data_IF_691112750784
#
_entry.id   IF_691112750784
#
_cell.length_a   1.000
_cell.length_b   1.000
_cell.length_c   1.000
_cell.angle_alpha   90.00
_cell.angle_beta   90.00
_cell.angle_gamma   90.00
#
_symmetry.space_group_name_H-M   'P 1'
#
loop_
_entity.id
_entity.type
_entity.pdbx_description
1 polymer ?
#
# COMPACT_ATOMS: atom_id res chain seq x y z
N UNK A 1 -16.01 -45.17 9.83
CA UNK A 1 -14.54 -44.54 9.64
C UNK A 1 -15.23 -42.98 9.55
N UNK A 2 -15.47 -42.00 10.17
CA UNK A 2 -16.03 -40.63 9.68
C UNK A 2 -14.71 -40.47 8.67
N UNK A 3 -15.03 -40.24 7.86
CA UNK A 3 -14.45 -38.76 6.79
C UNK A 3 -14.16 -37.54 7.07
N UNK A 4 -12.70 -37.35 7.77
CA UNK A 4 -12.95 -36.15 8.13
C UNK A 4 -12.79 -35.01 6.83
N UNK A 5 -13.24 -33.97 7.16
CA UNK A 5 -13.65 -33.11 6.05
C UNK A 5 -12.55 -32.41 5.88
N UNK A 6 -12.15 -33.35 4.37
CA UNK A 6 -10.49 -32.53 3.89
C UNK A 6 -11.03 -30.97 3.53
N UNK A 7 -10.29 -29.92 4.48
CA UNK A 7 -10.50 -28.70 4.18
C UNK A 7 -9.35 -28.00 4.02
N UNK A 8 -9.27 -27.53 2.45
CA UNK A 8 -8.01 -26.51 1.86
C UNK A 8 -8.43 -24.89 2.20
N UNK A 9 -8.06 -24.45 3.87
CA UNK A 9 -8.29 -23.37 4.02
C UNK A 9 -7.11 -22.37 3.34
N UNK A 10 -7.08 -21.00 2.95
CA UNK A 10 -6.35 -19.92 2.51
C UNK A 10 -5.58 -19.91 3.85
N UNK A 11 -4.30 -19.84 3.49
CA UNK A 11 -3.30 -18.99 4.27
C UNK A 11 -2.40 -17.84 4.06
N UNK A 12 -1.47 -17.56 5.16
CA UNK A 12 -0.26 -16.51 4.67
C UNK A 12 0.69 -17.37 3.47
N UNK A 13 0.69 -18.22 4.09
CA UNK A 13 1.87 -19.49 3.61
C UNK A 13 1.42 -20.09 1.67
N UNK A 14 0.01 -19.94 1.90
CA UNK A 14 -0.59 -20.59 0.23
C UNK A 14 -0.37 -18.98 -0.44
N UNK A 15 -0.69 -17.86 -0.32
CA UNK A 15 -0.41 -16.31 -0.83
C UNK A 15 0.61 -16.15 -1.00
N UNK A 16 1.61 -16.53 -0.22
CA UNK A 16 3.09 -16.35 -0.14
C UNK A 16 3.54 -17.08 -1.68
N UNK A 17 3.13 -18.18 -1.49
CA UNK A 17 2.99 -19.57 -2.54
C UNK A 17 2.65 -18.75 -4.34
N UNK A 18 1.13 -18.27 -4.19
CA UNK A 18 0.46 -17.61 -5.31
C UNK A 18 1.50 -16.62 -5.66
N UNK A 19 1.93 -15.65 -5.11
CA UNK A 19 3.04 -14.56 -4.94
C UNK A 19 3.92 -14.91 -5.77
N UNK A 20 4.73 -15.96 -5.17
CA UNK A 20 6.04 -16.31 -6.07
C UNK A 20 5.47 -17.15 -7.35
N UNK A 21 4.58 -17.61 -7.55
CA UNK A 21 4.21 -18.17 -8.86
C UNK A 21 3.91 -17.21 -9.85
N UNK A 22 3.61 -15.65 -9.59
CA UNK A 22 2.99 -14.80 -10.58
C UNK A 22 4.42 -13.95 -10.70
N UNK A 23 5.23 -13.95 -9.71
CA UNK A 23 6.87 -13.40 -10.16
C UNK A 23 7.54 -13.90 -11.04
N UNK A 24 7.24 -15.46 -10.69
CA UNK A 24 8.10 -16.87 -11.32
C UNK A 24 7.55 -15.92 -12.73
N UNK A 25 6.13 -16.56 -13.19
CA UNK A 25 5.75 -16.84 -14.32
C UNK A 25 5.53 -15.39 -15.43
N UNK A 26 4.81 -14.14 -14.36
CA UNK A 26 4.43 -12.86 -15.09
C UNK A 26 5.83 -12.69 -15.70
N UNK A 27 6.31 -11.82 -14.06
CA UNK A 27 7.56 -10.77 -14.32
C UNK A 27 8.51 -12.18 -15.04
N UNK A 28 9.44 -12.91 -14.75
CA UNK A 28 9.92 -14.02 -14.94
C UNK A 28 9.94 -14.50 -16.42
N UNK A 29 8.72 -14.54 -17.38
CA UNK A 29 8.37 -14.76 -18.29
C UNK A 29 8.36 -13.52 -19.31
N UNK A 30 8.58 -12.24 -18.69
CA UNK A 30 8.37 -11.03 -19.42
C UNK A 30 10.43 -10.92 -19.44
N UNK A 31 10.40 -10.75 -18.50
CA UNK A 31 12.21 -10.45 -18.25
C UNK A 31 13.20 -11.31 -19.37
N UNK A 32 12.79 -13.04 -19.26
CA UNK A 32 13.02 -13.95 -20.21
C UNK A 32 12.75 -13.49 -21.96
N UNK A 33 11.58 -13.17 -22.01
CA UNK A 33 10.94 -12.60 -23.30
C UNK A 33 12.16 -11.32 -23.82
N UNK A 34 12.17 -10.76 -23.43
CA UNK A 34 13.27 -9.26 -23.33
C UNK A 34 14.37 -9.32 -23.37
N UNK A 35 14.85 -10.42 -22.75
CA UNK A 35 16.76 -10.80 -22.73
C UNK A 35 16.62 -11.80 -24.21
N UNK A 36 15.60 -12.49 -24.37
CA UNK A 36 15.72 -13.14 -25.89
C UNK A 36 15.40 -12.39 -27.05
N UNK A 37 14.70 -11.61 -26.92
CA UNK A 37 14.52 -10.41 -28.03
C UNK A 37 15.91 -9.55 -28.04
N UNK A 38 16.28 -9.26 -27.48
CA UNK A 38 17.53 -8.50 -27.16
C UNK A 38 19.35 -9.34 -27.51
N UNK A 39 18.97 -10.77 -27.21
CA UNK A 39 20.11 -11.36 -27.24
C UNK A 39 19.80 -12.89 -28.65
N UNK A 40 19.01 -12.94 -29.27
CA UNK A 40 18.80 -13.51 -30.21
C UNK A 40 19.55 -13.63 -31.27
N UNK A 41 19.76 -14.46 -32.35
CA UNK A 41 20.47 -13.58 -33.54
C UNK A 41 19.62 -12.97 -34.72
N UNK A 42 20.13 -12.05 -35.19
CA UNK A 42 19.93 -11.00 -35.55
C UNK A 42 18.64 -10.32 -35.14
N UNK A 43 19.21 -9.13 -33.98
CA UNK A 43 18.53 -8.36 -33.28
C UNK A 43 17.54 -7.36 -34.49
N UNK A 44 16.38 -7.65 -34.16
CA UNK A 44 15.42 -6.33 -35.21
C UNK A 44 14.75 -7.21 -36.49
N UNK A 45 15.51 -8.21 -36.82
CA UNK A 45 15.18 -9.06 -38.04
C UNK A 45 13.66 -9.54 -37.72
N UNK A 46 12.62 -10.13 -38.19
CA UNK A 46 11.37 -10.56 -38.37
C UNK A 46 11.44 -11.96 -37.15
N UNK A 47 10.92 -12.42 -36.50
CA UNK A 47 11.35 -13.62 -35.79
C UNK A 47 11.42 -14.83 -36.28
N UNK A 48 10.92 -14.67 -37.90
CA UNK A 48 10.25 -16.04 -38.77
C UNK A 48 11.65 -16.05 -39.31
N UNK A 49 12.15 -15.14 -39.71
CA UNK A 49 13.33 -15.09 -40.69
C UNK A 49 14.23 -15.51 -39.76
N UNK A 50 14.76 -15.23 -38.28
CA UNK A 50 15.67 -15.63 -37.66
C UNK A 50 15.26 -17.10 -37.51
N UNK A 51 14.51 -17.58 -37.11
CA UNK A 51 13.79 -19.21 -37.03
C UNK A 51 13.95 -20.24 -38.37
N UNK A 52 13.83 -19.24 -39.46
CA UNK A 52 13.91 -20.19 -40.93
C UNK A 52 15.38 -20.26 -41.06
N UNK A 53 16.41 -19.09 -40.60
CA UNK A 53 17.94 -19.59 -40.61
C UNK A 53 18.11 -21.50 -40.80
N UNK A 54 19.12 -21.42 -41.58
CA UNK A 54 19.50 -23.12 -41.63
C UNK A 54 20.43 -23.43 -40.47
N UNK A 55 21.01 -22.34 -39.45
CA UNK A 55 21.51 -22.86 -37.92
C UNK A 55 20.76 -23.01 -37.17
N UNK A 56 19.89 -22.13 -36.88
CA UNK A 56 19.01 -22.09 -35.80
C UNK A 56 17.88 -23.34 -36.38
N UNK A 57 17.51 -23.68 -37.39
CA UNK A 57 16.36 -24.56 -37.52
C UNK A 57 16.66 -25.80 -37.63
N UNK A 58 18.37 -26.29 -37.77
CA UNK A 58 18.61 -27.37 -37.55
C UNK A 58 19.08 -27.44 -36.17
N UNK A 59 19.00 -26.92 -35.38
CA UNK A 59 19.63 -26.98 -33.60
C UNK A 59 17.61 -26.89 -32.65
N UNK A 60 17.15 -26.39 -33.42
CA UNK A 60 15.43 -26.52 -32.96
C UNK A 60 14.86 -27.92 -33.87
N UNK A 61 15.37 -28.39 -34.80
CA UNK A 61 14.71 -29.28 -35.68
C UNK A 61 15.52 -31.01 -34.97
N UNK A 62 16.95 -30.79 -34.05
CA UNK A 62 17.37 -31.77 -33.64
C UNK A 62 16.65 -32.07 -32.04
N UNK A 63 16.38 -30.80 -31.38
CA UNK A 63 16.26 -30.79 -29.96
C UNK A 63 14.54 -31.42 -29.68
N UNK A 64 13.84 -31.44 -30.99
CA UNK A 64 12.36 -31.77 -31.40
C UNK A 64 12.55 -33.10 -31.65
N UNK A 65 14.01 -33.58 -32.39
CA UNK A 65 14.03 -35.21 -32.48
C UNK A 65 14.18 -36.07 -31.42
N UNK A 66 14.63 -35.02 -30.24
CA UNK A 66 14.99 -35.63 -29.07
C UNK A 66 14.40 -35.63 -28.22
N UNK A 67 12.92 -35.09 -28.68
CA UNK A 67 11.46 -34.97 -27.39
C UNK A 67 11.91 -34.10 -26.22
N UNK A 68 12.87 -32.79 -26.64
CA UNK A 68 12.92 -31.70 -25.61
C UNK A 68 12.10 -31.01 -26.08
N UNK A 69 11.78 -30.31 -27.16
CA UNK A 69 11.03 -29.37 -27.63
C UNK A 69 9.71 -30.45 -28.43
N UNK A 70 8.59 -29.93 -27.68
CA UNK A 70 6.99 -30.58 -27.67
C UNK A 70 6.50 -30.24 -29.27
N UNK A 71 5.38 -31.35 -29.71
CA UNK A 71 4.55 -30.94 -30.75
C UNK A 71 3.92 -29.08 -30.59
N UNK A 72 3.88 -28.78 -29.33
CA UNK A 72 3.08 -27.30 -28.86
C UNK A 72 3.79 -26.48 -29.45
N UNK A 73 4.86 -26.59 -28.79
CA UNK A 73 5.84 -25.63 -28.91
C UNK A 73 6.81 -25.56 -30.03
N UNK A 74 6.44 -26.98 -30.74
CA UNK A 74 7.05 -26.54 -32.23
C UNK A 74 5.54 -25.93 -33.02
N UNK A 75 4.83 -25.70 -32.66
CA UNK A 75 3.53 -25.57 -33.57
C UNK A 75 3.44 -23.73 -32.74
N UNK A 76 4.23 -23.44 -32.33
CA UNK A 76 4.49 -21.79 -31.50
C UNK A 76 5.46 -21.54 -32.37
N UNK A 77 6.38 -22.26 -32.61
CA UNK A 77 7.85 -21.77 -33.28
C UNK A 77 7.68 -21.77 -34.75
N UNK A 78 6.95 -22.70 -35.67
CA UNK A 78 6.23 -23.21 -36.85
C UNK A 78 5.18 -22.98 -37.31
N UNK A 79 4.22 -21.66 -36.70
CA UNK A 79 3.42 -21.48 -37.31
C UNK A 79 2.24 -21.73 -38.76
N UNK A 80 1.73 -22.29 -39.55
CA UNK A 80 0.93 -22.72 -40.48
C UNK A 80 1.23 -20.88 -41.10
N UNK A 81 0.68 -20.24 -41.11
CA UNK A 81 1.56 -18.68 -40.84
C UNK A 81 2.57 -18.03 -40.24
N UNK A 82 3.33 -18.47 -41.57
CA UNK A 82 4.97 -18.58 -40.45
C UNK A 82 5.25 -16.78 -40.17
N UNK A 83 4.77 -15.72 -40.63
CA UNK A 83 5.02 -14.32 -40.11
C UNK A 83 4.32 -13.92 -38.87
N UNK A 84 3.28 -15.16 -38.01
CA UNK A 84 2.52 -14.75 -37.17
C UNK A 84 3.47 -14.85 -35.84
N UNK A 85 4.47 -15.49 -36.07
CA UNK A 85 5.43 -16.15 -35.07
C UNK A 85 5.75 -14.64 -33.88
N UNK A 86 5.52 -15.11 -32.78
CA UNK A 86 5.67 -13.98 -31.90
C UNK A 86 6.65 -14.41 -30.44
N UNK A 87 7.61 -14.01 -30.20
CA UNK A 87 8.03 -14.22 -28.60
C UNK A 87 6.76 -13.81 -27.63
N UNK A 88 6.15 -13.07 -27.62
CA UNK A 88 4.61 -12.74 -27.28
C UNK A 88 4.14 -14.45 -26.57
N UNK A 89 3.96 -15.40 -27.23
CA UNK A 89 3.27 -16.40 -26.96
C UNK A 89 4.11 -17.88 -26.63
N UNK A 90 5.76 -17.31 -26.37
CA UNK A 90 6.36 -18.09 -25.35
C UNK A 90 6.38 -18.05 -23.92
N UNK A 91 5.80 -18.64 -23.40
CA UNK A 91 6.03 -19.42 -22.49
C UNK A 91 7.77 -19.22 -21.36
N UNK A 92 8.05 -19.38 -20.28
CA UNK A 92 8.93 -19.56 -19.64
C UNK A 92 9.95 -20.73 -20.25
N UNK A 93 9.19 -21.43 -20.14
CA UNK A 93 9.90 -22.62 -20.68
C UNK A 93 10.90 -22.87 -21.93
N UNK A 94 9.60 -22.44 -23.11
CA UNK A 94 10.29 -22.11 -24.41
C UNK A 94 11.35 -21.39 -23.99
N UNK A 95 11.12 -20.15 -23.81
CA UNK A 95 12.00 -19.02 -23.50
C UNK A 95 13.54 -19.46 -22.90
N UNK A 96 13.36 -20.60 -21.89
CA UNK A 96 14.89 -20.96 -21.19
C UNK A 96 15.32 -21.55 -22.39
N UNK A 97 14.42 -22.16 -22.85
CA UNK A 97 15.53 -23.68 -23.96
C UNK A 97 15.63 -22.49 -25.20
N UNK A 98 14.89 -21.48 -25.78
CA UNK A 98 15.57 -21.07 -27.25
C UNK A 98 17.01 -20.20 -26.48
N UNK A 99 16.84 -19.16 -25.64
CA UNK A 99 17.97 -18.51 -24.67
C UNK A 99 19.39 -19.36 -24.62
N UNK A 100 19.07 -20.65 -24.38
CA UNK A 100 20.40 -21.48 -23.70
C UNK A 100 20.62 -22.56 -25.28
N UNK A 101 19.98 -22.63 -26.38
CA UNK A 101 20.27 -23.45 -27.51
C UNK A 101 20.41 -22.32 -29.11
N UNK A 102 20.24 -21.14 -28.93
CA UNK A 102 19.99 -20.12 -30.40
C UNK A 102 20.54 -19.10 -30.09
N UNK A 103 20.82 -18.52 -28.62
CA UNK A 103 20.97 -17.07 -28.40
C UNK A 103 22.87 -17.17 -28.10
N UNK A 104 23.45 -18.38 -28.22
CA UNK A 104 24.97 -18.09 -28.02
C UNK A 104 25.73 -18.01 -26.92
N UNK A 105 24.75 -18.55 -25.58
CA UNK A 105 25.09 -17.96 -24.50
C UNK A 105 26.39 -19.22 -23.86
N UNK A 106 27.17 -18.64 -23.67
CA UNK A 106 28.51 -19.22 -22.64
C UNK A 106 27.49 -20.40 -21.70
N UNK A 107 27.96 -21.45 -21.59
CA UNK A 107 27.13 -22.15 -20.33
C UNK A 107 27.98 -22.01 -18.90
N UNK A 108 27.06 -21.72 -17.96
CA UNK A 108 27.94 -21.60 -16.91
C UNK A 108 28.82 -22.95 -16.50
N UNK A 109 29.78 -22.20 -15.49
CA UNK A 109 30.90 -23.39 -15.13
C UNK A 109 30.65 -24.79 -14.26
N UNK A 110 29.17 -24.53 -14.18
CA UNK A 110 28.46 -26.12 -13.39
C UNK A 110 27.72 -26.76 -15.08
N UNK A 111 27.35 -26.10 -16.10
CA UNK A 111 26.43 -26.03 -17.16
C UNK A 111 25.17 -25.94 -16.99
N UNK A 112 24.34 -26.20 -17.69
CA UNK A 112 22.81 -25.64 -17.87
C UNK A 112 22.02 -26.20 -17.05
N UNK A 113 22.37 -27.55 -16.28
CA UNK A 113 21.72 -28.42 -15.42
C UNK A 113 22.01 -28.36 -14.19
N UNK A 114 22.87 -27.77 -13.62
CA UNK A 114 23.13 -27.48 -11.78
C UNK A 114 23.25 -26.11 -11.90
N UNK A 115 22.58 -25.84 -10.30
CA UNK A 115 23.01 -24.68 -9.98
C UNK A 115 23.77 -23.77 -9.98
N UNK A 116 24.55 -22.45 -10.31
CA UNK A 116 25.21 -22.17 -10.62
C UNK A 116 25.85 -22.12 -8.97
N UNK A 117 27.13 -21.24 -9.11
CA UNK A 117 27.84 -20.28 -7.36
C UNK A 117 26.99 -18.96 -7.77
N UNK A 118 26.72 -18.89 -6.16
CA UNK A 118 26.71 -17.33 -6.26
C UNK A 118 27.10 -15.97 -6.84
N UNK A 119 28.28 -16.39 -7.15
CA UNK A 119 29.27 -15.23 -7.38
C UNK A 119 29.33 -15.44 -8.95
N UNK A 120 28.73 -16.09 -9.80
CA UNK A 120 28.25 -16.85 -11.08
C UNK A 120 27.23 -15.90 -11.47
N UNK A 121 27.45 -14.21 -11.91
CA UNK A 121 26.39 -13.38 -12.01
C UNK A 121 26.25 -13.06 -13.86
N UNK A 122 26.79 -14.19 -14.38
CA UNK A 122 26.65 -14.39 -16.28
C UNK A 122 25.13 -14.22 -16.38
N UNK A 123 24.53 -14.08 -16.99
CA UNK A 123 23.17 -13.80 -17.70
C UNK A 123 22.66 -15.54 -18.22
N UNK A 124 23.49 -16.16 -18.32
CA UNK A 124 23.62 -17.69 -18.72
C UNK A 124 23.19 -18.23 -17.47
N UNK A 125 24.25 -17.94 -16.10
CA UNK A 125 23.68 -18.42 -14.88
C UNK A 125 22.32 -18.25 -13.84
N UNK A 126 22.17 -16.77 -14.70
CA UNK A 126 20.45 -16.84 -14.33
C UNK A 126 19.57 -16.86 -14.76
N UNK A 127 19.98 -17.19 -15.93
CA UNK A 127 18.42 -18.15 -16.55
C UNK A 127 18.65 -19.66 -15.71
N UNK A 128 19.79 -20.18 -15.72
CA UNK A 128 19.19 -21.15 -14.75
C UNK A 128 19.07 -21.39 -13.32
N UNK A 129 19.49 -20.26 -12.64
CA UNK A 129 18.55 -20.10 -11.41
C UNK A 129 17.09 -19.85 -11.62
N UNK A 130 16.66 -19.46 -13.06
CA UNK A 130 15.18 -19.13 -12.72
C UNK A 130 14.41 -20.32 -13.37
N UNK A 131 15.31 -21.51 -14.17
CA UNK A 131 14.96 -22.30 -14.31
C UNK A 131 14.70 -23.37 -13.05
N UNK A 132 15.75 -23.26 -11.87
CA UNK A 132 15.56 -23.72 -10.63
C UNK A 132 14.89 -23.87 -9.80
N UNK A 133 14.28 -22.54 -9.95
CA UNK A 133 13.31 -21.68 -9.16
C UNK A 133 11.79 -22.40 -9.46
N UNK A 134 11.19 -22.41 -11.24
CA UNK A 134 10.67 -22.96 -11.44
C UNK A 134 10.33 -24.28 -11.55
N UNK A 135 11.37 -24.93 -11.53
CA UNK A 135 11.99 -27.00 -11.16
C UNK A 135 11.18 -26.80 -9.68
N UNK A 136 11.74 -25.97 -8.64
CA UNK A 136 11.67 -26.52 -7.32
C UNK A 136 10.17 -25.94 -7.21
N UNK A 137 10.01 -24.64 -6.74
CA UNK A 137 8.53 -24.45 -6.75
C UNK A 137 7.18 -24.32 -7.28
N UNK A 138 7.38 -24.14 -8.62
CA UNK A 138 6.19 -24.32 -9.82
C UNK A 138 6.00 -26.12 -9.85
N UNK A 139 7.09 -26.89 -10.65
CA UNK A 139 7.34 -27.96 -11.08
C UNK A 139 7.09 -28.88 -10.30
N UNK A 140 7.29 -29.16 -8.85
CA UNK A 140 7.93 -30.16 -8.14
C UNK A 140 7.73 -29.90 -6.71
N UNK A 141 7.15 -28.73 -6.18
CA UNK A 141 5.57 -28.43 -5.28
C UNK A 141 5.20 -29.92 -5.05
N UNK A 142 5.59 -29.84 -3.35
CA UNK A 142 4.32 -31.17 -2.93
C UNK A 142 3.45 -30.40 -2.41
N UNK A 143 3.24 -29.35 -1.79
CA UNK A 143 2.09 -28.40 -1.33
C UNK A 143 2.04 -27.07 -2.07
N UNK A 144 1.42 -26.48 -2.36
CA UNK A 144 1.33 -24.54 -2.53
C UNK A 144 1.07 -23.48 -1.55
N UNK A 145 2.04 -23.93 -0.86
CA UNK A 145 2.74 -23.52 0.28
C UNK A 145 4.13 -22.85 0.58
N UNK A 146 4.64 -22.26 1.06
CA UNK A 146 5.88 -21.19 0.98
C UNK A 146 5.83 -20.24 2.51
N UNK A 147 6.18 -20.91 3.55
CA UNK A 147 6.55 -20.29 4.86
C UNK A 147 7.23 -18.72 4.61
N UNK A 148 6.93 -17.75 5.68
CA UNK A 148 7.15 -16.63 5.50
C UNK A 148 9.08 -16.36 5.34
N UNK A 149 9.99 -17.14 6.39
CA UNK A 149 11.12 -16.97 6.17
C UNK A 149 11.81 -17.30 4.90
N UNK A 150 11.09 -18.70 4.27
CA UNK A 150 11.67 -19.22 2.90
C UNK A 150 10.79 -18.17 1.75
N UNK A 151 9.88 -17.46 2.19
CA UNK A 151 9.56 -16.28 1.08
C UNK A 151 10.29 -15.40 1.16
N UNK A 152 10.54 -14.70 2.12
CA UNK A 152 11.50 -13.86 1.99
C UNK A 152 12.98 -13.58 0.80
N UNK A 153 13.59 -14.89 1.60
CA UNK A 153 14.67 -15.51 1.19
C UNK A 153 14.22 -15.60 -0.88
N UNK A 154 13.44 -16.37 -0.76
CA UNK A 154 13.57 -16.91 -2.42
C UNK A 154 12.78 -15.83 -3.00
N UNK A 155 11.92 -14.65 -2.57
CA UNK A 155 11.72 -13.38 -3.33
C UNK A 155 12.80 -12.28 -3.47
N UNK A 156 14.06 -12.35 -2.75
CA UNK A 156 15.15 -11.55 -3.08
C UNK A 156 15.55 -12.39 -3.60
N UNK A 157 16.35 -13.32 -3.72
CA UNK A 157 17.00 -14.17 -4.40
C UNK A 157 16.51 -14.17 -6.00
N UNK A 158 15.22 -14.34 -6.49
CA UNK A 158 14.71 -14.25 -7.21
C UNK A 158 14.52 -12.85 -7.92
N UNK A 159 14.32 -11.44 -7.19
CA UNK A 159 14.50 -10.87 -6.89
C UNK A 159 15.55 -9.84 -8.00
N UNK A 160 16.79 -10.27 -7.38
CA UNK A 160 17.77 -9.94 -7.54
C UNK A 160 18.41 -10.72 -9.37
N UNK A 161 17.79 -11.89 -9.09
CA UNK A 161 18.00 -12.33 -11.19
C UNK A 161 17.44 -11.84 -12.00
N UNK A 162 16.28 -11.42 -11.72
CA UNK A 162 15.35 -10.76 -12.13
C UNK A 162 16.17 -9.36 -12.98
N UNK A 163 16.51 -8.58 -11.51
CA UNK A 163 16.60 -7.11 -12.02
C UNK A 163 18.34 -7.50 -13.05
N UNK A 164 19.21 -8.56 -12.65
CA UNK A 164 20.45 -8.63 -13.75
C UNK A 164 19.87 -9.04 -15.33
N UNK A 165 18.75 -9.93 -15.14
CA UNK A 165 18.49 -10.07 -16.58
C UNK A 165 17.74 -9.31 -17.24
N UNK A 166 17.01 -8.91 -16.64
CA UNK A 166 16.40 -7.46 -17.33
C UNK A 166 16.17 -6.35 -17.26
N UNK A 167 16.80 -5.90 -15.88
CA UNK A 167 17.41 -4.41 -15.98
C UNK A 167 16.49 -3.87 -14.45
N UNK A 168 16.70 -2.45 -13.76
CA UNK A 168 16.36 -1.92 -13.06
C UNK A 168 14.95 -1.39 -13.07
N UNK A 169 14.37 -1.36 -14.87
CA UNK A 169 13.19 -0.49 -14.66
C UNK A 169 11.74 -1.85 -14.07
N UNK A 170 12.19 -3.22 -13.85
CA UNK A 170 11.26 -4.11 -13.27
C UNK A 170 11.18 -4.02 -11.71
N UNK A 171 12.54 -3.37 -11.02
CA UNK A 171 11.76 -3.20 -9.43
C UNK A 171 10.41 -2.48 -9.06
N UNK A 172 10.39 -1.32 -9.65
CA UNK A 172 8.74 -1.14 -9.04
C UNK A 172 7.73 -2.33 -9.28
N UNK A 173 7.51 -3.04 -10.25
CA UNK A 173 6.39 -3.83 -10.87
C UNK A 173 7.16 -5.29 -9.58
N UNK A 174 8.09 -5.40 -9.25
CA UNK A 174 8.29 -6.24 -8.47
C UNK A 174 8.30 -6.27 -7.24
N UNK A 175 8.36 -4.74 -6.15
CA UNK A 175 8.04 -4.73 -5.47
C UNK A 175 6.16 -4.51 -5.26
N UNK A 176 5.58 -4.15 -6.01
CA UNK A 176 4.64 -3.95 -5.82
C UNK A 176 3.50 -5.04 -6.07
N UNK A 177 4.03 -5.98 -6.50
CA UNK A 177 3.83 -7.68 -6.52
C UNK A 177 3.74 -8.15 -5.35
N UNK A 178 4.96 -7.90 -4.70
CA UNK A 178 5.01 -8.75 -3.48
C UNK A 178 3.94 -8.23 -2.36
N UNK A 179 3.02 -6.93 -2.52
CA UNK A 179 2.45 -6.34 -1.34
C UNK A 179 0.82 -6.35 -2.16
N UNK A 180 0.50 -6.43 -3.58
CA UNK A 180 -0.86 -6.68 -4.29
C UNK A 180 -1.59 -7.63 -3.26
N UNK A 181 -3.03 -7.28 -3.26
CA UNK A 181 -3.86 -7.68 -2.55
C UNK A 181 -3.91 -9.20 -3.52
N UNK A 182 -4.56 -10.14 -3.12
CA UNK A 182 -4.49 -11.52 -3.50
C UNK A 182 -5.74 -11.51 -4.25
N UNK A 183 -7.28 -10.67 -3.60
CA UNK A 183 -8.28 -10.45 -4.14
C UNK A 183 -8.35 -9.60 -4.02
N UNK A 184 -8.99 -9.09 -5.45
CA UNK A 184 -9.46 -7.70 -5.73
C UNK A 184 -10.54 -7.22 -5.19
N UNK A 185 -11.74 -7.91 -5.63
CA UNK A 185 -13.03 -7.36 -4.21
C UNK A 185 -12.52 -7.31 -2.85
N UNK A 186 -11.82 -7.55 -2.25
CA UNK A 186 -11.71 -7.57 -0.72
C UNK A 186 -10.59 -6.04 -0.67
N UNK A 187 -10.39 -6.16 -2.13
CA UNK A 187 -8.95 -4.73 -1.95
C UNK A 187 -9.21 -3.70 -1.64
N UNK A 188 -10.54 -3.65 -2.90
CA UNK A 188 -11.58 -2.26 -3.21
C UNK A 188 -11.89 -1.45 -1.73
N UNK A 189 -12.92 -2.88 -1.06
CA UNK A 189 -13.74 -2.56 -0.20
C UNK A 189 -13.18 -2.55 0.77
N UNK A 190 -11.86 -2.51 1.39
CA UNK A 190 -11.06 -2.27 2.37
C UNK A 190 -10.36 -0.66 2.01
N UNK A 191 -10.20 -0.43 0.90
CA UNK A 191 -9.77 0.86 0.42
C UNK A 191 -11.04 2.02 0.53
N UNK A 192 -12.11 2.05 0.09
CA UNK A 192 -13.27 2.65 0.34
C UNK A 192 -13.52 2.81 1.59
N UNK A 193 -13.46 1.77 2.25
CA UNK A 193 -13.94 1.94 3.89
C UNK A 193 -12.60 2.60 4.90
N UNK A 194 -11.62 2.09 4.29
CA UNK A 194 -10.15 3.40 4.94
C UNK A 194 -10.57 4.92 4.13
N UNK A 195 -11.20 5.28 3.13
CA UNK A 195 -11.12 6.36 2.19
C UNK A 195 -12.27 6.93 3.53
N UNK A 196 -13.47 6.42 3.31
CA UNK A 196 -14.68 7.25 4.57
C UNK A 196 -14.20 7.41 5.72
N UNK A 197 -13.34 6.43 6.49
CA UNK A 197 -12.83 6.62 7.74
C UNK A 197 -11.83 7.51 7.64
N UNK A 198 -10.95 8.05 6.50
CA UNK A 198 -10.12 9.45 6.67
C UNK A 198 -11.34 10.36 6.48
N UNK A 199 -12.24 10.52 6.03
CA UNK A 199 -12.85 11.69 5.68
C UNK A 199 -13.89 11.62 7.27
N UNK A 200 -14.24 10.81 7.85
CA UNK A 200 -14.87 11.05 8.94
C UNK A 200 -13.83 11.51 10.19
N UNK A 201 -12.58 11.30 10.00
CA UNK A 201 -11.64 11.82 11.14
C UNK A 201 -11.23 13.23 10.74
N UNK A 202 -11.20 13.53 9.96
CA UNK A 202 -10.84 14.82 9.04
C UNK A 202 -11.93 15.78 9.39
N UNK A 203 -13.61 15.42 9.64
CA UNK A 203 -14.69 15.80 9.76
C UNK A 203 -15.04 16.20 11.21
N UNK A 204 -14.34 15.37 11.82
CA UNK A 204 -14.18 15.49 13.42
C UNK A 204 -13.40 16.18 13.67
N UNK A 205 -12.42 16.57 13.49
CA UNK A 205 -11.24 16.82 13.59
C UNK A 205 -11.35 18.54 13.20
N UNK A 206 -12.39 18.64 12.18
CA UNK A 206 -12.88 20.18 11.99
C UNK A 206 -13.79 20.70 13.08
N UNK A 207 -14.88 19.55 13.13
CA UNK A 207 -15.69 20.18 14.46
C UNK A 207 -15.14 20.73 15.89
N UNK A 208 -13.59 19.65 15.98
CA UNK A 208 -13.05 19.83 17.21
C UNK A 208 -12.42 21.41 17.60
N UNK A 209 -11.89 21.71 15.97
CA UNK A 209 -11.44 22.91 15.91
C UNK A 209 -12.32 24.14 15.93
N UNK A 210 -13.40 24.32 15.64
CA UNK A 210 -14.21 24.95 15.51
C UNK A 210 -14.88 25.15 17.05
N UNK A 211 -14.98 24.22 17.52
CA UNK A 211 -15.53 23.85 19.41
C UNK A 211 -14.15 24.79 19.72
N UNK A 212 -13.30 24.21 19.69
CA UNK A 212 -11.98 24.99 20.52
C UNK A 212 -12.16 26.85 19.90
N UNK A 213 -12.46 27.02 19.01
CA UNK A 213 -12.13 28.80 18.70
C UNK A 213 -13.91 29.09 19.45
N UNK A 214 -14.35 28.23 19.60
CA UNK A 214 -15.82 29.08 20.01
C UNK A 214 -15.66 29.15 21.72
N UNK A 215 -14.49 27.95 22.25
CA UNK A 215 -14.31 28.42 23.63
C UNK A 215 -13.36 29.60 23.83
N UNK A 216 -12.55 30.18 23.19
CA UNK A 216 -11.52 30.81 23.07
C UNK A 216 -12.42 32.11 23.02
N UNK A 217 -13.13 32.28 22.12
CA UNK A 217 -14.08 33.21 21.95
C UNK A 217 -14.38 33.25 23.42
N UNK A 218 -15.60 32.62 23.78
CA UNK A 218 -16.09 32.53 25.21
C UNK A 218 -15.76 32.90 26.47
N UNK A 219 -13.80 32.43 26.39
CA UNK A 219 -13.11 32.91 27.07
C UNK A 219 -13.02 34.52 27.26
N UNK A 220 -12.69 35.09 26.14
CA UNK A 220 -12.39 36.18 26.04
C UNK A 220 -13.75 37.13 26.04
N UNK A 221 -14.60 37.39 25.81
CA UNK A 221 -15.81 37.68 26.28
C UNK A 221 -16.16 37.51 27.47
N UNK A 222 -16.04 36.47 28.34
CA UNK A 222 -15.73 36.81 29.97
C UNK A 222 -15.21 37.15 30.64
N UNK A 223 -13.68 37.13 29.88
CA UNK A 223 -12.43 38.52 30.98
C UNK A 223 -12.93 39.51 30.35
N UNK A 224 -13.49 40.16 29.67
CA UNK A 224 -13.97 41.24 28.93
C UNK A 224 -15.39 42.09 29.94
N UNK A 225 -15.82 41.02 30.10
CA UNK A 225 -17.27 41.21 31.26
C UNK A 225 -16.66 41.30 32.49
N UNK A 226 -15.51 40.57 33.04
CA UNK A 226 -15.24 40.65 34.22
C UNK A 226 -14.41 42.02 34.12
N UNK A 227 -13.45 41.91 33.37
CA UNK A 227 -12.67 43.71 33.81
C UNK A 227 -13.49 44.50 33.43
N UNK A 228 -14.82 44.91 32.76
CA UNK A 228 -15.67 45.83 32.68
C UNK A 228 -16.62 45.82 34.25
N UNK A 229 -17.04 44.93 34.53
CA UNK A 229 -17.51 44.60 35.97
C UNK A 229 -16.72 45.11 36.97
N UNK A 230 -15.54 45.34 36.76
CA UNK A 230 -14.42 46.02 37.84
C UNK A 230 -14.41 46.94 37.60
N UNK A 231 -14.17 47.36 36.47
CA UNK A 231 -14.29 49.15 36.42
C UNK A 231 -15.40 49.99 36.75
N UNK A 232 -16.77 49.13 36.77
CA UNK A 232 -17.52 49.92 37.09
C UNK A 232 -17.84 49.62 38.70
N UNK A 233 -17.53 49.02 39.22
CA UNK A 233 -17.12 48.96 40.71
C UNK A 233 -16.28 49.66 41.66
N UNK A 234 -15.18 50.54 40.68
CA UNK A 234 -14.36 51.72 41.16
C UNK A 234 -14.80 53.17 40.92
N UNK A 235 -15.69 52.90 39.96
CA UNK A 235 -16.68 54.51 39.89
C UNK A 235 -17.03 55.31 41.54
N UNK A 236 -16.94 56.23 42.08
CA UNK A 236 -17.57 56.39 43.03
C UNK A 236 -19.41 56.95 43.39
N UNK A 237 -19.71 56.49 43.33
CA UNK A 237 -21.38 57.07 43.66
C UNK A 237 -21.34 58.42 44.35
N UNK A 238 -21.92 59.12 43.27
CA UNK A 238 -22.50 60.49 43.88
C UNK A 238 -23.76 59.89 44.70
N UNK A 239 -24.38 60.72 45.77
CA UNK A 239 -25.21 60.36 46.55
C UNK A 239 -26.18 61.53 45.92
N UNK A 240 -27.30 61.68 45.57
CA UNK A 240 -28.21 62.30 44.89
C UNK A 240 -29.49 62.13 46.35
N UNK A 241 -29.63 62.88 47.28
CA UNK A 241 -30.52 62.70 48.22
C UNK A 241 -31.84 63.29 47.51
N UNK A 242 -32.84 62.34 47.94
CA UNK A 242 -34.40 62.37 47.97
C UNK A 242 -34.98 63.67 49.03
N UNK A 243 -35.90 64.11 48.07
CA UNK A 243 -36.54 65.57 49.33
C UNK A 243 -37.95 64.52 48.57
N UNK A 244 -38.59 64.29 49.96
CA UNK A 244 -40.27 64.17 50.25
C UNK A 244 -41.03 65.41 49.76
N UNK A 245 -42.13 65.55 49.33
CA UNK A 245 -43.07 66.25 48.72
C UNK A 245 -44.33 65.23 48.15
N UNK A 246 -45.44 65.27 48.52
CA UNK A 246 -47.03 64.88 48.17
C UNK A 246 -48.12 66.14 48.51
N UNK A 247 -49.04 65.95 48.01
CA UNK A 247 -49.27 65.56 46.64
C UNK A 247 -50.46 66.43 45.83
N UNK A 248 -50.61 66.14 44.68
CA UNK A 248 -51.91 66.65 43.73
C UNK A 248 -52.25 65.56 42.85
N UNK A 249 -53.72 65.84 42.82
CA UNK A 249 -54.76 64.69 41.85
C UNK A 249 -54.70 65.25 40.23
N UNK A 250 -55.16 63.95 39.62
CA UNK A 250 -55.88 64.31 38.89
C UNK A 250 -56.45 63.16 37.85
N UNK A 251 -57.72 62.83 37.77
CA UNK A 251 -58.15 61.89 36.56
C UNK A 251 -57.37 61.52 35.72
N UNK A 252 -57.47 60.17 34.78
CA UNK A 252 -58.37 59.36 34.83
C UNK A 252 -58.01 58.21 34.11
N UNK A 253 -58.51 57.05 34.47
CA UNK A 253 -58.76 55.29 34.51
C UNK A 253 -59.26 55.57 32.79
N UNK A 254 -58.63 55.15 32.18
CA UNK A 254 -59.49 53.67 31.01
C UNK A 254 -58.78 52.16 31.12
N UNK A 255 -59.49 51.34 31.69
CA UNK A 255 -59.12 50.54 31.54
C UNK A 255 -59.30 49.90 29.87
N UNK A 256 -58.27 48.70 29.64
CA UNK A 256 -58.64 47.81 29.05
C UNK A 256 -58.28 46.61 28.94
N UNK A 257 -59.12 45.40 29.00
CA UNK A 257 -59.24 44.26 29.87
C UNK A 257 -58.32 43.20 29.17
N UNK A 258 -57.96 42.10 30.10
CA UNK A 258 -57.25 40.88 29.97
C UNK A 258 -57.44 39.96 28.87
N UNK A 259 -56.95 39.34 28.13
CA UNK A 259 -57.17 38.10 27.24
C UNK A 259 -55.79 36.94 28.11
N UNK A 260 -56.12 36.24 28.35
CA UNK A 260 -55.62 34.84 28.81
C UNK A 260 -55.34 34.53 27.67
N UNK A 261 -54.06 33.84 27.26
CA UNK A 261 -54.11 32.82 26.20
C UNK A 261 -53.07 31.60 26.68
N UNK A 262 -53.69 30.42 26.97
CA UNK A 262 -53.38 29.05 27.36
C UNK A 262 -54.31 28.08 27.23
N UNK A 263 -54.30 26.55 26.73
CA UNK A 263 -52.63 26.27 26.24
C UNK A 263 -53.63 25.12 24.49
N UNK A 264 -52.79 24.06 24.60
CA UNK A 264 -52.51 22.87 24.08
C UNK A 264 -52.03 22.25 22.91
N UNK A 265 -51.30 21.44 22.45
CA UNK A 265 -51.00 20.07 23.47
C UNK A 265 -50.15 18.94 22.13
N UNK A 266 -49.36 18.54 23.20
CA UNK A 266 -49.03 17.09 23.51
C UNK A 266 -49.03 15.93 21.71
N UNK A 267 -48.54 14.82 21.56
CA UNK A 267 -47.27 14.39 22.55
C UNK A 267 -45.80 13.57 21.79
N UNK A 268 -44.92 13.05 22.12
CA UNK A 268 -44.45 11.77 21.58
C UNK A 268 -43.21 12.31 20.67
N UNK A 269 -42.08 12.21 21.59
CA UNK A 269 -41.04 10.70 20.96
C UNK A 269 -39.59 11.09 22.43
N UNK A 270 -39.93 9.62 23.44
CA UNK A 270 -38.50 8.87 23.52
C UNK A 270 -38.38 8.76 22.50
N UNK A 271 -36.69 9.14 22.11
CA UNK A 271 -35.93 8.44 21.47
C UNK A 271 -34.56 8.20 22.26
N UNK A 272 -34.73 6.54 22.70
CA UNK A 272 -33.41 5.84 23.42
C UNK A 272 -32.36 6.06 23.05
N UNK A 273 -31.07 6.39 24.39
CA UNK A 273 -29.62 6.51 23.79
C UNK A 273 -29.21 5.39 22.70
N UNK A 274 -28.58 5.14 21.77
CA UNK A 274 -28.68 4.17 21.32
C UNK A 274 -26.33 3.99 21.54
N UNK A 275 -26.92 2.83 22.90
CA UNK A 275 -25.61 2.33 23.32
C UNK A 275 -25.10 1.25 21.68
N UNK A 276 -25.57 1.08 20.67
CA UNK A 276 -26.01 0.49 19.51
C UNK A 276 -24.45 0.61 18.64
N UNK A 277 -23.52 1.95 19.00
CA UNK A 277 -22.40 2.51 18.53
C UNK A 277 -21.16 1.64 19.04
N UNK A 278 -21.20 2.11 20.08
CA UNK A 278 -19.86 1.34 20.83
C UNK A 278 -19.65 -0.28 20.68
N UNK A 279 -20.74 -0.81 20.60
CA UNK A 279 -20.66 -2.46 20.77
C UNK A 279 -19.99 -2.90 19.21
N UNK A 280 -20.03 -2.20 18.02
CA UNK A 280 -19.52 -2.98 16.51
C UNK A 280 -18.09 -1.97 16.61
N UNK A 281 -18.02 -0.95 17.28
CA UNK A 281 -16.14 -0.57 17.15
C UNK A 281 -15.17 -1.47 17.92
N UNK A 282 -16.00 -1.81 19.17
CA UNK A 282 -15.09 -2.73 20.16
C UNK A 282 -15.06 -4.34 19.63
N UNK A 283 -16.11 -4.63 19.24
CA UNK A 283 -16.13 -5.89 17.98
C UNK A 283 -15.13 -6.05 17.22
N UNK A 284 -14.73 -5.29 16.58
CA UNK A 284 -13.79 -4.62 15.41
C UNK A 284 -13.11 -4.51 15.84
N UNK A 285 -12.14 -3.89 16.80
CA UNK A 285 -10.92 -3.88 17.54
C UNK A 285 -10.13 -5.25 18.09
N UNK A 286 -11.59 -6.00 18.47
CA UNK A 286 -11.00 -7.50 19.01
C UNK A 286 -10.78 -8.41 17.92
N UNK A 287 -11.62 -8.16 16.85
CA UNK A 287 -11.51 -8.66 15.45
C UNK A 287 -10.17 -8.68 15.12
N UNK A 288 -9.85 -7.57 15.00
CA UNK A 288 -8.32 -7.13 14.41
C UNK A 288 -7.21 -7.47 14.79
N UNK A 289 -7.20 -7.88 16.25
CA UNK A 289 -6.55 -7.78 17.14
C UNK A 289 -5.62 -9.46 17.03
N UNK A 290 -6.65 -10.44 16.88
CA UNK A 290 -6.76 -11.71 16.61
C UNK A 290 -6.77 -12.33 15.07
N UNK A 291 -6.39 -11.19 14.05
CA UNK A 291 -5.83 -11.89 12.66
C UNK A 291 -4.99 -11.28 12.45
N UNK A 292 -4.45 -10.18 13.15
CA UNK A 292 -2.82 -9.91 12.92
C UNK A 292 -1.88 -10.37 13.93
N UNK A 293 -1.47 -10.86 13.67
CA UNK A 293 -0.28 -11.48 14.54
C UNK A 293 0.12 -10.42 15.19
N UNK A 294 0.47 -10.39 17.00
CA UNK A 294 0.60 -9.26 17.73
C UNK A 294 2.03 -8.22 17.72
N UNK A 295 3.03 -7.99 16.38
CA UNK A 295 3.58 -7.49 15.96
C UNK A 295 3.54 -5.88 15.54
N UNK A 296 2.19 -5.19 15.12
CA UNK A 296 1.84 -4.08 14.48
C UNK A 296 1.37 -3.09 15.04
N UNK A 297 0.44 -3.85 16.09
CA UNK A 297 -0.46 -2.91 16.56
C UNK A 297 -0.19 -1.83 18.28
N UNK A 298 0.91 -3.08 18.27
CA UNK A 298 1.59 -2.53 20.00
C UNK A 298 1.97 -1.22 20.34
N UNK A 299 2.10 0.01 19.49
CA UNK A 299 3.08 1.17 19.41
C UNK A 299 2.14 1.90 19.72
N UNK A 300 0.92 1.99 20.01
CA UNK A 300 -0.20 3.63 19.56
C UNK A 300 -1.12 3.54 21.19
N UNK A 301 -0.59 2.99 21.98
CA UNK A 301 -1.17 2.87 23.44
C UNK A 301 -0.44 2.27 24.34
N UNK A 302 0.67 2.97 24.68
CA UNK A 302 1.56 3.28 26.42
C UNK A 302 2.08 4.89 26.32
N UNK A 303 0.80 4.96 27.28
CA UNK A 303 1.64 5.94 28.28
C UNK A 303 0.74 6.84 28.12
N UNK A 304 -0.45 7.21 28.95
CA UNK A 304 -0.64 8.47 29.51
C UNK A 304 0.53 8.77 30.61
N UNK A 305 0.77 10.37 30.13
CA UNK A 305 1.62 10.96 30.77
C UNK A 305 1.70 12.05 30.23
N UNK A 306 1.51 13.19 31.01
CA UNK A 306 1.68 14.77 30.51
C UNK A 306 3.03 15.52 30.08
N UNK A 307 2.84 15.65 29.06
CA UNK A 307 4.11 16.65 28.07
C UNK A 307 4.23 16.82 26.86
N UNK A 308 3.47 17.87 26.21
CA UNK A 308 3.18 18.38 24.94
C UNK A 308 3.92 16.95 23.70
N UNK A 309 3.11 16.82 22.74
CA UNK A 309 3.69 16.03 21.46
C UNK A 309 3.27 16.97 20.73
N UNK A 310 4.47 16.79 19.46
CA UNK A 310 4.56 17.51 18.43
C UNK A 310 3.60 16.59 17.57
N UNK A 311 2.81 17.53 16.89
CA UNK A 311 2.14 16.44 15.46
C UNK A 311 2.62 16.35 14.42
N UNK A 312 3.41 15.51 14.14
CA UNK A 312 4.31 14.50 13.28
C UNK A 312 3.34 14.29 12.09
N UNK A 313 2.97 15.15 11.13
CA UNK A 313 2.40 14.55 9.77
C UNK A 313 2.95 12.99 9.43
N UNK A 314 1.94 12.20 9.47
CA UNK A 314 1.35 10.95 8.30
C UNK A 314 1.96 11.46 6.97
N UNK A 315 3.11 11.64 6.07
CA UNK A 315 3.23 11.86 4.88
C UNK A 315 2.97 10.38 4.33
N UNK A 316 1.77 10.03 3.75
CA UNK A 316 1.39 9.11 2.65
C UNK A 316 2.32 9.87 1.08
N UNK A 317 3.83 9.55 1.01
CA UNK A 317 4.21 9.87 0.02
C UNK A 317 3.87 8.97 -1.36
N UNK A 318 3.02 9.60 -2.58
CA UNK A 318 3.47 9.17 -3.84
C UNK A 318 4.78 9.61 -4.48
N UNK A 319 5.84 8.81 -5.17
CA UNK A 319 6.81 9.51 -5.96
C UNK A 319 7.79 9.82 -5.19
N UNK A 320 8.69 9.48 -6.23
CA UNK A 320 10.38 9.03 -5.56
C UNK A 320 10.76 10.89 -6.28
N UNK A 321 11.45 11.89 -5.43
CA UNK A 321 12.14 12.49 -6.11
C UNK A 321 13.34 12.88 -4.68
N UNK A 322 14.33 12.32 -5.13
CA UNK A 322 15.57 12.60 -4.62
C UNK A 322 16.26 13.80 -4.06
N UNK A 323 16.54 14.28 -2.95
CA UNK A 323 16.90 15.62 -2.16
C UNK A 323 18.50 15.79 -2.28
N UNK A 324 19.13 16.43 -2.98
CA UNK A 324 20.82 16.51 -2.80
C UNK A 324 20.29 17.80 -1.99
N UNK A 325 21.26 17.64 -1.03
CA UNK A 325 20.81 18.81 0.06
C UNK A 325 22.67 19.32 -0.04
N UNK A 326 23.29 20.43 -0.51
CA UNK A 326 24.09 21.23 -0.09
C UNK A 326 24.61 22.06 1.22
N UNK A 327 25.12 21.74 1.90
CA UNK A 327 25.56 22.23 3.14
C UNK A 327 26.67 23.44 2.82
N UNK A 328 25.91 24.50 2.99
CA UNK A 328 26.84 25.72 3.74
C UNK A 328 26.00 26.26 4.73
N UNK A 329 27.26 25.95 5.97
CA UNK A 329 27.32 27.10 6.56
C UNK A 329 28.34 27.83 7.47
N UNK A 330 29.10 28.77 7.18
CA UNK A 330 29.86 29.16 7.35
C UNK A 330 29.40 30.16 8.93
N UNK A 331 30.43 29.70 10.08
CA UNK A 331 30.54 30.18 10.78
C UNK A 331 32.34 30.28 11.17
N UNK A 332 32.44 31.53 11.07
CA UNK A 332 33.86 32.06 11.56
C UNK A 332 33.93 32.07 13.19
N UNK A 333 35.89 31.91 13.57
CA UNK A 333 36.43 32.08 14.38
C UNK A 333 37.99 31.80 14.30
N UNK A 334 38.86 32.81 13.83
CA UNK A 334 40.28 32.78 13.98
C UNK A 334 40.91 32.10 14.93
N UNK A 335 41.91 31.08 15.43
CA UNK A 335 43.42 32.18 14.75
C UNK A 335 44.22 30.26 15.01
N UNK A 336 45.06 30.25 14.40
CA UNK A 336 46.52 30.46 14.91
C UNK A 336 47.73 29.48 14.33
N UNK A 337 48.82 29.81 12.93
CA UNK A 337 50.12 29.31 12.58
C UNK A 337 50.34 28.03 12.21
N UNK A 338 51.34 28.15 11.78
CA UNK A 338 52.52 26.97 11.84
C UNK A 338 52.49 25.99 11.79
N UNK A 339 53.37 24.59 10.79
CA UNK A 339 54.58 25.34 9.95
C UNK A 339 54.02 24.20 8.51
#
# INVERSE_FOLDING_TARGET
>A
MAHGDLRFCSTKETTNYARFCRLLIDVGTQVLRETFDRLRPCPGESLHLVLRSPSVYSILNSLRKRRVLNPIQWGRLYPVIRTNVSSGDFDITLLTLLLRNICNLVPPATGWNSLPCAAETSTAADIVRLKAFRNRIYGHAANASIDDPTFHQLWQDIKETLLRLGGEHFARTIDDLKYECMDPDFGEFYRELIEEWVKDEMTIKESLDKIEKRLESLVLDWNLERRRSEMEAQQPRSVVSVEKGKPSSDRSVQDHEFSQISPQGNPGNEVSSTAVGNTNVNAFMKATTNQLGSGVISTLFAGANIGTVQVGSLNVYQGNVKLVHGDENKQISHSDKKD
#
